data_IF_623551635946
#
_entry.id   IF_623551635946
#
_cell.length_a   1.000
_cell.length_b   1.000
_cell.length_c   1.000
_cell.angle_alpha   90.00
_cell.angle_beta   90.00
_cell.angle_gamma   90.00
#
_symmetry.space_group_name_H-M   'P 1'
#
loop_
_entity.id
_entity.type
_entity.pdbx_description
1 polymer ?
#
# COMPACT_ATOMS: atom_id res chain seq x y z
N UNK A 1 23.63 18.10 7.00
CA UNK A 1 22.01 17.90 6.02
C UNK A 1 21.53 17.46 5.58
N UNK A 2 20.21 16.78 6.22
CA UNK A 2 19.96 15.55 5.57
C UNK A 2 19.00 15.83 3.90
N UNK A 3 19.40 15.78 3.00
CA UNK A 3 18.49 15.92 1.98
C UNK A 3 17.37 14.58 2.02
N UNK A 4 16.57 15.00 2.30
CA UNK A 4 15.39 14.32 2.28
C UNK A 4 14.74 14.37 0.94
N UNK A 5 15.40 13.08 0.09
CA UNK A 5 14.81 13.08 -0.89
C UNK A 5 13.25 12.39 -0.77
N UNK A 6 12.20 12.92 -0.78
CA UNK A 6 10.52 12.83 -0.94
C UNK A 6 10.23 12.63 -2.10
N UNK A 7 10.55 11.27 -2.22
CA UNK A 7 9.76 10.74 -3.75
C UNK A 7 8.34 10.84 -3.44
N UNK A 8 8.10 12.46 -4.51
CA UNK A 8 6.92 13.04 -4.77
C UNK A 8 5.85 11.62 -5.46
N UNK A 9 5.22 12.00 -5.17
CA UNK A 9 3.62 10.80 -6.09
C UNK A 9 3.21 11.30 -7.12
N UNK A 10 3.58 12.62 -7.44
CA UNK A 10 3.66 12.92 -8.56
C UNK A 10 4.48 12.30 -9.97
N UNK A 11 5.85 12.00 -9.19
CA UNK A 11 7.04 11.17 -9.48
C UNK A 11 6.62 9.77 -10.09
N UNK A 12 5.62 8.84 -9.49
CA UNK A 12 5.84 7.75 -9.34
C UNK A 12 4.76 7.04 -10.82
N UNK A 13 5.65 6.75 -11.68
CA UNK A 13 5.40 5.90 -12.89
C UNK A 13 4.44 4.83 -13.09
N UNK A 14 4.54 4.28 -11.97
CA UNK A 14 4.00 2.83 -12.39
C UNK A 14 2.13 3.27 -11.52
N UNK A 15 1.80 1.66 -11.81
CA UNK A 15 0.56 1.33 -11.25
C UNK A 15 0.39 1.01 -9.66
N UNK A 16 -0.52 1.89 -8.80
CA UNK A 16 -0.64 1.65 -7.44
C UNK A 16 -2.03 0.89 -7.27
N UNK A 17 -1.88 -0.07 -6.48
CA UNK A 17 -3.27 -1.12 -6.78
C UNK A 17 -3.57 -0.64 -5.23
N UNK A 18 -4.33 -0.26 -4.51
CA UNK A 18 -5.21 -0.39 -3.25
C UNK A 18 -6.19 -1.74 -3.02
N UNK A 19 -6.20 -2.59 -2.35
CA UNK A 19 -6.50 -3.74 -1.76
C UNK A 19 -7.52 -3.30 -0.45
N UNK A 20 -8.43 -3.53 -0.09
CA UNK A 20 -9.33 -2.92 0.43
C UNK A 20 -9.48 -1.19 0.96
N UNK A 21 -10.78 -0.50 0.89
CA UNK A 21 -10.85 0.91 0.84
C UNK A 21 -11.60 1.31 1.95
N UNK A 22 -11.79 0.72 2.92
CA UNK A 22 -12.04 0.88 4.11
C UNK A 22 -11.64 2.38 4.62
N UNK A 23 -11.78 2.55 5.77
CA UNK A 23 -11.02 3.82 6.45
C UNK A 23 -9.80 4.10 6.25
N UNK A 24 -8.88 3.10 6.53
CA UNK A 24 -7.66 3.70 6.50
C UNK A 24 -6.96 3.58 4.95
N UNK A 25 -7.90 2.42 4.18
CA UNK A 25 -7.29 2.43 2.44
C UNK A 25 -8.19 3.67 1.74
N UNK A 26 -8.81 4.13 2.61
CA UNK A 26 -9.62 5.34 1.65
C UNK A 26 -8.89 6.31 1.96
N UNK A 27 -8.53 6.80 3.33
CA UNK A 27 -7.15 7.77 3.47
C UNK A 27 -6.10 8.03 3.00
N UNK A 28 -5.46 6.64 3.10
CA UNK A 28 -4.28 6.42 1.96
C UNK A 28 -4.75 6.83 0.16
N UNK A 29 -5.64 6.65 -0.02
CA UNK A 29 -6.17 6.84 -1.60
C UNK A 29 -6.67 8.24 -1.82
N UNK A 30 -7.12 9.21 -0.74
CA UNK A 30 -7.77 10.30 -0.67
C UNK A 30 -6.11 11.36 -0.83
N UNK A 31 -5.27 10.81 0.10
CA UNK A 31 -3.90 11.39 0.67
C UNK A 31 -3.18 10.87 -0.96
N UNK A 32 -2.82 9.78 -1.55
CA UNK A 32 -2.24 9.56 -3.06
C UNK A 32 -2.65 10.91 -3.73
N UNK A 33 -3.91 10.87 -4.09
CA UNK A 33 -4.76 11.53 -4.95
C UNK A 33 -4.31 13.00 -4.66
N UNK A 34 -4.52 13.65 -3.03
CA UNK A 34 -4.06 14.85 -2.85
C UNK A 34 -2.82 15.14 -2.93
N UNK A 35 -2.11 14.39 -2.78
CA UNK A 35 -0.37 14.31 -3.19
C UNK A 35 0.10 14.20 -4.53
N UNK A 36 -0.81 13.92 -5.70
CA UNK A 36 -0.37 14.54 -6.65
C UNK A 36 -0.41 13.32 -7.66
N UNK A 37 -0.67 12.05 -7.24
CA UNK A 37 -0.80 10.66 -7.84
C UNK A 37 -1.49 10.66 -9.09
N UNK A 38 -1.36 10.61 -10.11
CA UNK A 38 -2.11 10.21 -11.15
C UNK A 38 -3.50 9.72 -11.13
N UNK A 39 -4.86 9.82 -11.21
CA UNK A 39 -5.76 8.98 -10.58
C UNK A 39 -5.92 7.75 -11.80
N UNK A 40 -5.77 8.07 -12.90
CA UNK A 40 -5.09 6.95 -14.02
C UNK A 40 -4.56 5.72 -13.45
N UNK A 41 -3.23 5.97 -12.61
CA UNK A 41 -2.44 5.19 -11.84
C UNK A 41 -3.10 4.34 -10.51
N UNK A 42 -4.04 4.84 -10.37
CA UNK A 42 -4.25 4.16 -9.16
C UNK A 42 -5.70 2.88 -9.43
N UNK A 43 -5.69 2.25 -8.99
CA UNK A 43 -6.42 0.75 -9.20
C UNK A 43 -6.94 0.32 -7.70
N UNK A 44 -7.89 0.33 -7.28
CA UNK A 44 -8.75 0.08 -6.19
C UNK A 44 -9.83 -1.28 -6.27
N UNK A 45 -8.95 -2.35 -5.41
CA UNK A 45 -9.71 -3.63 -5.01
C UNK A 45 -10.87 -3.76 -4.12
N UNK A 46 -12.01 -3.61 -4.27
CA UNK A 46 -12.79 -3.13 -2.55
C UNK A 46 -14.10 -3.62 -3.23
N UNK A 47 -14.51 -4.95 -2.50
CA UNK A 47 -16.08 -5.94 -3.38
C UNK A 47 -17.15 -5.00 -2.39
N UNK A 48 -16.95 -4.23 -1.65
CA UNK A 48 -18.67 -2.69 -1.54
C UNK A 48 -17.70 -1.65 -1.32
N UNK A 49 -17.25 -0.89 -2.46
CA UNK A 49 -17.24 0.29 -2.63
C UNK A 49 -18.09 0.75 -2.04
N UNK A 50 -17.77 2.47 -0.73
CA UNK A 50 -18.54 3.59 -0.40
C UNK A 50 -18.87 4.30 -1.92
N UNK A 51 -19.61 5.06 -1.76
CA UNK A 51 -20.16 6.57 -2.14
C UNK A 51 -18.72 7.02 -3.00
N UNK A 52 -18.06 7.48 -1.94
CA UNK A 52 -17.30 8.33 -2.32
C UNK A 52 -15.98 7.50 -3.46
N UNK A 53 -15.73 6.14 -2.80
CA UNK A 53 -14.43 5.24 -3.46
C UNK A 53 -15.40 5.71 -4.95
N UNK A 54 -16.80 5.02 -5.60
CA UNK A 54 -17.55 4.85 -6.22
C UNK A 54 -17.33 6.38 -7.06
N UNK A 55 -17.07 7.71 -6.76
CA UNK A 55 -17.09 8.38 -6.99
C UNK A 55 -15.75 9.03 -8.11
N UNK A 56 -14.95 8.56 -7.07
CA UNK A 56 -13.93 8.61 -7.84
C UNK A 56 -13.23 7.57 -9.01
N UNK A 57 -13.77 6.63 -9.71
CA UNK A 57 -13.96 6.30 -11.12
C UNK A 57 -14.06 7.46 -11.96
N UNK A 58 -14.92 8.65 -11.44
CA UNK A 58 -15.10 9.99 -12.19
C UNK A 58 -13.73 10.69 -12.43
N UNK A 59 -12.87 10.29 -11.76
CA UNK A 59 -11.92 10.77 -11.78
C UNK A 59 -10.77 9.97 -12.53
N UNK A 60 -10.94 9.13 -13.13
CA UNK A 60 -9.78 7.80 -13.58
C UNK A 60 -9.39 6.93 -12.56
N UNK A 61 -9.43 6.71 -11.28
CA UNK A 61 -9.39 5.61 -10.48
C UNK A 61 -10.31 4.19 -11.52
N UNK A 62 -9.23 2.98 -11.51
CA UNK A 62 -9.92 1.71 -11.82
C UNK A 62 -10.61 1.25 -10.86
N UNK A 63 -11.83 0.97 -10.44
CA UNK A 63 -12.45 0.11 -9.60
C UNK A 63 -12.19 -1.14 -10.02
N UNK A 64 -12.30 -2.53 -9.33
CA UNK A 64 -12.25 -3.72 -9.74
C UNK A 64 -12.01 -3.97 -10.90
N UNK A 65 -10.80 -3.57 -11.56
CA UNK A 65 -10.49 -4.22 -12.46
C UNK A 65 -9.91 -5.72 -12.98
N UNK A 66 -10.07 -6.44 -13.98
CA UNK A 66 -9.58 -7.86 -13.93
C UNK A 66 -7.90 -7.63 -13.92
N UNK A 67 -7.24 -8.92 -13.32
CA UNK A 67 -6.10 -8.54 -13.09
C UNK A 67 -5.48 -9.07 -14.23
N UNK A 68 -6.48 -9.67 -15.41
CA UNK A 68 -5.79 -10.04 -17.16
C UNK A 68 -5.81 -8.24 -17.63
N UNK A 69 -6.76 -7.65 -17.36
CA UNK A 69 -6.68 -6.20 -18.00
C UNK A 69 -5.70 -5.22 -17.56
N UNK A 70 -5.52 -4.88 -16.49
CA UNK A 70 -4.33 -4.53 -15.20
C UNK A 70 -3.09 -5.08 -15.37
N UNK A 71 -2.63 -6.67 -15.57
CA UNK A 71 -1.49 -6.94 -15.57
C UNK A 71 -0.44 -6.86 -14.17
N UNK A 72 0.74 -7.51 -13.71
CA UNK A 72 1.37 -7.07 -12.91
C UNK A 72 1.50 -5.41 -12.17
N UNK A 73 1.27 -5.15 -11.45
CA UNK A 73 1.09 -3.59 -10.66
C UNK A 73 2.79 -3.57 -9.88
N UNK A 74 3.10 -2.42 -10.08
CA UNK A 74 4.26 -1.69 -9.73
C UNK A 74 4.21 -1.63 -7.87
N UNK A 75 3.44 -1.34 -7.18
CA UNK A 75 2.87 -1.18 -6.16
C UNK A 75 1.69 -1.76 -5.60
N UNK A 76 1.10 -2.63 -4.61
CA UNK A 76 0.17 -3.35 -4.16
C UNK A 76 0.16 -2.81 -2.32
N UNK A 77 -1.09 -2.12 -2.43
CA UNK A 77 -0.93 -2.17 -0.60
C UNK A 77 -2.36 -2.75 -0.02
N UNK A 78 -1.79 -3.58 0.50
CA UNK A 78 -2.64 -4.64 1.25
C UNK A 78 -3.62 -3.87 2.43
N UNK A 79 -4.52 -3.30 2.46
CA UNK A 79 -4.93 -2.41 3.62
C UNK A 79 -6.88 -3.06 3.94
N UNK A 80 -6.58 -4.71 3.80
CA UNK A 80 -8.05 -5.58 4.38
C UNK A 80 -7.77 -5.93 5.39
N UNK A 81 -8.84 -5.90 6.42
CA UNK A 81 -8.90 -7.15 7.68
C UNK A 81 -8.39 -8.05 7.45
N UNK A 82 -7.45 -8.26 8.49
CA UNK A 82 -6.41 -9.85 8.34
C UNK A 82 -7.11 -11.12 8.44
N UNK A 83 -8.40 -11.06 8.93
CA UNK A 83 -9.43 -12.49 9.02
C UNK A 83 -9.70 -12.56 7.72
N UNK A 84 -10.13 -11.34 6.48
CA UNK A 84 -10.20 -11.69 5.01
C UNK A 84 -9.06 -11.94 4.25
N UNK A 85 -7.67 -12.54 4.83
CA UNK A 85 -6.28 -11.66 4.17
C UNK A 85 -6.17 -12.90 3.22
N UNK A 86 -6.24 -13.86 3.50
CA UNK A 86 -5.96 -15.24 3.04
C UNK A 86 -7.16 -15.46 1.79
N UNK A 87 -7.95 -15.33 1.42
CA UNK A 87 -9.13 -15.50 0.78
C UNK A 87 -8.74 -13.92 -0.10
N UNK A 88 -8.52 -12.80 0.13
CA UNK A 88 -8.01 -12.19 -0.47
C UNK A 88 -7.11 -11.94 -1.22
N UNK A 89 -6.12 -12.53 -0.66
CA UNK A 89 -4.46 -12.77 -0.98
C UNK A 89 -4.68 -13.73 -2.10
N UNK A 90 -5.42 -14.75 -2.28
CA UNK A 90 -5.36 -15.46 -3.55
C UNK A 90 -6.24 -14.79 -4.98
N UNK A 91 -7.21 -13.91 -4.81
CA UNK A 91 -7.76 -12.75 -5.79
C UNK A 91 -6.43 -11.87 -6.05
N UNK A 92 -5.48 -11.17 -5.09
CA UNK A 92 -4.78 -10.55 -5.22
C UNK A 92 -3.23 -10.94 -5.87
N UNK A 93 -2.89 -12.45 -5.50
CA UNK A 93 -1.85 -12.92 -6.29
C UNK A 93 -1.47 -12.54 -7.57
N UNK A 94 -2.39 -12.98 -8.50
CA UNK A 94 -2.60 -12.40 -9.87
C UNK A 94 -1.80 -10.45 -10.49
N UNK A 95 -2.00 -9.86 -10.32
CA UNK A 95 -1.28 -8.64 -9.77
C UNK A 95 -0.12 -8.21 -9.22
N UNK A 96 0.82 -9.60 -8.28
CA UNK A 96 1.98 -9.66 -8.15
C UNK A 96 2.77 -10.05 -9.02
N UNK A 97 3.66 -9.60 -9.81
CA UNK A 97 4.71 -9.49 -10.63
C UNK A 97 6.28 -9.79 -9.54
N UNK A 98 7.32 -10.38 -10.23
CA UNK A 98 8.33 -10.25 -9.26
C UNK A 98 9.24 -8.91 -9.08
N UNK A 99 8.66 -7.99 -9.84
CA UNK A 99 9.28 -6.74 -9.23
C UNK A 99 8.22 -6.10 -8.32
N UNK A 100 7.02 -6.72 -8.08
CA UNK A 100 5.88 -5.87 -7.39
C UNK A 100 6.39 -5.47 -5.69
N UNK A 101 6.46 -4.42 -5.55
CA UNK A 101 6.28 -3.88 -4.49
C UNK A 101 5.00 -4.31 -2.91
N UNK A 102 5.07 -4.78 -2.27
CA UNK A 102 3.95 -5.39 -1.67
C UNK A 102 3.98 -4.76 -0.02
N UNK A 103 2.77 -3.67 -0.15
CA UNK A 103 2.86 -2.75 1.41
C UNK A 103 1.66 -3.30 1.95
N UNK A 104 2.19 -4.14 3.29
CA UNK A 104 0.82 -4.20 4.13
C UNK A 104 0.68 -3.09 5.00
N UNK A 105 -0.37 -2.35 5.48
CA UNK A 105 -0.75 -2.22 6.51
C UNK A 105 -1.89 -2.53 7.95
N UNK A 106 -2.15 -4.00 7.41
CA UNK A 106 -2.44 -4.96 8.32
C UNK A 106 -1.74 -5.03 9.85
N UNK A 107 -2.59 -5.19 10.74
CA UNK A 107 -2.51 -5.73 11.96
C UNK A 107 -2.27 -7.09 12.44
N UNK A 108 -1.19 -7.72 13.03
CA UNK A 108 -1.18 -9.32 13.20
C UNK A 108 -0.70 -10.10 11.97
N UNK A 109 -0.56 -9.78 10.70
CA UNK A 109 0.46 -9.95 9.55
C UNK A 109 1.69 -10.13 9.61
N UNK A 110 2.63 -11.15 9.77
CA UNK A 110 3.82 -10.57 9.17
C UNK A 110 4.46 -11.20 7.77
N UNK A 111 5.99 -10.56 7.77
CA UNK A 111 6.36 -9.84 6.28
C UNK A 111 6.32 -11.65 5.92
N UNK A 112 6.55 -12.54 6.30
CA UNK A 112 6.47 -13.90 5.87
C UNK A 112 5.43 -14.93 5.00
N UNK A 113 4.18 -14.19 6.08
CA UNK A 113 2.48 -14.31 5.99
C UNK A 113 2.52 -14.09 4.62
N UNK A 114 2.68 -12.30 4.32
CA UNK A 114 2.23 -11.72 3.42
C UNK A 114 2.86 -12.14 2.51
N UNK A 115 4.22 -12.41 2.25
CA UNK A 115 4.67 -12.96 0.97
C UNK A 115 4.71 -14.12 0.69
N UNK A 116 4.05 -15.23 1.62
CA UNK A 116 3.34 -16.53 1.31
C UNK A 116 2.29 -16.21 0.11
N UNK A 117 1.46 -15.47 0.88
CA UNK A 117 0.23 -15.28 0.38
C UNK A 117 0.25 -14.67 -1.31
N UNK A 118 0.84 -13.33 -1.09
CA UNK A 118 0.69 -12.42 -2.25
C UNK A 118 2.07 -12.37 -2.87
N UNK A 119 3.47 -13.21 -2.48
CA UNK A 119 4.44 -12.53 -3.01
C UNK A 119 5.23 -11.26 -2.83
N UNK A 120 5.55 -11.01 -3.87
CA UNK A 120 6.61 -9.60 -3.78
C UNK A 120 7.37 -9.67 -3.12
N UNK A 121 8.20 -7.92 -3.17
CA UNK A 121 8.98 -7.47 -2.28
C UNK A 121 7.99 -6.58 -1.01
N UNK A 122 7.95 -7.68 0.17
CA UNK A 122 7.37 -6.83 1.34
C UNK A 122 7.82 -6.16 1.77
N UNK A 123 7.23 -5.08 2.23
CA UNK A 123 6.87 -3.88 3.51
C UNK A 123 5.88 -4.27 4.72
N UNK A 124 6.09 -3.59 5.81
CA UNK A 124 4.97 -3.95 7.09
C UNK A 124 4.58 -2.95 6.94
N UNK A 125 3.84 -2.10 7.57
CA UNK A 125 3.26 -0.67 8.29
C UNK A 125 2.63 -0.88 8.97
N UNK A 126 2.60 0.28 9.69
CA UNK A 126 1.62 0.36 11.09
C UNK A 126 1.40 1.75 11.08
N UNK A 127 0.09 2.32 10.45
CA UNK A 127 0.18 3.56 10.55
C UNK A 127 -1.04 3.14 11.93
N UNK A 128 -1.43 4.59 11.87
CA UNK A 128 -1.82 4.90 13.44
C UNK A 128 -3.60 5.62 13.10
N UNK A 129 -4.64 6.05 14.01
CA UNK A 129 -6.15 6.41 13.39
C UNK A 129 -5.79 7.55 13.06
N UNK A 130 -5.23 8.49 13.84
CA UNK A 130 -4.79 9.87 12.87
C UNK A 130 -4.06 10.29 11.38
N UNK A 131 -4.44 9.37 10.57
CA UNK A 131 -3.84 9.24 9.28
C UNK A 131 -4.78 9.30 8.22
N UNK A 132 -6.33 9.43 9.23
CA UNK A 132 -7.32 9.52 8.61
C UNK A 132 -7.27 10.88 8.34
N UNK A 133 -6.46 11.85 9.08
CA UNK A 133 -6.88 13.17 8.34
C UNK A 133 -5.09 14.01 8.47
N UNK A 134 -4.38 12.90 7.34
CA UNK A 134 -2.97 13.38 7.63
C UNK A 134 -2.16 13.72 8.69
N UNK A 135 -2.40 13.70 9.74
CA UNK A 135 -1.54 13.60 11.03
C UNK A 135 -1.15 11.84 11.60
N UNK A 136 -1.19 11.30 10.66
CA UNK A 136 -0.82 9.47 11.11
C UNK A 136 1.11 9.62 11.82
N UNK A 137 1.20 8.62 12.57
CA UNK A 137 2.92 8.57 12.30
C UNK A 137 2.33 6.39 12.04
N UNK A 138 3.49 6.29 11.38
CA UNK A 138 3.43 4.87 10.60
C UNK A 138 4.52 4.54 10.88
N UNK A 139 4.95 3.32 11.39
CA UNK A 139 5.98 2.59 11.37
C UNK A 139 6.19 1.44 10.39
N UNK A 140 7.66 1.59 9.72
CA UNK A 140 7.41 0.78 8.64
C UNK A 140 8.86 -0.22 8.96
N UNK A 141 8.31 -1.49 8.07
CA UNK A 141 9.60 -2.24 7.99
C UNK A 141 9.70 -3.03 6.67
N UNK A 142 10.99 -3.48 6.33
CA UNK A 142 10.97 -4.34 4.56
C UNK A 142 11.86 -5.50 4.89
N UNK A 143 11.43 -6.16 4.33
CA UNK A 143 12.51 -7.77 4.11
C UNK A 143 13.48 -6.86 3.38
N UNK A 144 14.32 -8.05 3.66
CA UNK A 144 16.16 -7.82 3.49
C UNK A 144 16.26 -7.46 1.65
N UNK A 145 15.44 -8.07 1.23
CA UNK A 145 15.55 -8.36 -0.73
C UNK A 145 14.85 -7.10 -1.03
N UNK A 146 13.62 -6.09 -0.13
CA UNK A 146 12.96 -4.62 -0.72
C UNK A 146 14.37 -3.81 -1.39
N UNK A 147 14.49 -3.10 -2.62
CA UNK A 147 15.28 -2.71 -3.12
C UNK A 147 14.96 -0.91 -2.61
N UNK A 148 16.29 -0.38 -3.05
CA UNK A 148 16.18 1.30 -2.31
C UNK A 148 14.95 1.62 -3.10
N UNK A 149 14.62 1.79 -4.60
CA UNK A 149 13.99 2.47 -5.15
C UNK A 149 12.57 1.95 -4.70
N UNK A 150 12.31 0.90 -4.25
CA UNK A 150 10.59 -0.04 -3.49
C UNK A 150 10.84 0.95 -2.22
N UNK A 151 11.93 0.73 -1.33
CA UNK A 151 11.84 1.29 -0.46
C UNK A 151 11.44 3.18 -0.48
N UNK A 152 11.85 3.69 -1.62
CA UNK A 152 11.33 4.74 -1.79
C UNK A 152 10.00 4.99 -2.00
N UNK A 153 9.32 4.23 -2.86
CA UNK A 153 8.04 4.18 -3.05
C UNK A 153 7.34 3.60 -1.90
N UNK A 154 7.45 2.95 -1.17
CA UNK A 154 6.88 2.74 0.51
C UNK A 154 6.19 3.73 0.89
N UNK A 155 7.80 4.55 0.91
CA UNK A 155 7.63 5.73 2.02
C UNK A 155 7.01 7.06 1.43
N UNK A 156 7.36 7.10 0.07
CA UNK A 156 5.90 7.87 -0.63
C UNK A 156 4.84 8.11 -0.60
N UNK A 157 4.14 6.38 -0.91
CA UNK A 157 2.67 6.25 -0.52
C UNK A 157 2.11 6.22 1.29
N UNK A 158 3.12 6.45 2.12
CA UNK A 158 2.90 6.08 3.77
C UNK A 158 2.79 7.44 3.80
N UNK A 159 3.67 8.75 3.30
CA UNK A 159 3.74 9.51 3.86
C UNK A 159 3.05 10.64 3.40
N UNK A 160 1.54 10.28 2.60
CA UNK A 160 0.57 10.74 2.07
C UNK A 160 -0.17 10.73 3.91
N UNK A 161 -0.57 10.01 4.11
CA UNK A 161 -1.12 10.25 5.50
C UNK A 161 -0.65 10.21 6.91
N UNK A 162 0.70 10.92 6.75
CA UNK A 162 1.81 11.20 7.80
C UNK A 162 3.10 11.03 7.74
N UNK A 163 3.93 10.99 9.01
CA UNK A 163 5.06 10.91 9.01
C UNK A 163 5.33 9.16 9.49
N UNK A 164 6.80 8.96 8.49
CA UNK A 164 7.07 7.48 8.12
C UNK A 164 8.09 7.30 9.32
N UNK A 165 8.05 6.63 10.32
CA UNK A 165 9.39 6.07 10.54
C UNK A 165 9.79 4.43 9.98
N UNK A 166 11.44 4.61 9.47
CA UNK A 166 11.53 3.26 9.13
C UNK A 166 12.16 2.39 10.21
N UNK A 167 12.14 1.38 10.37
CA UNK A 167 13.21 0.31 11.42
C UNK A 167 13.67 -0.56 10.63
N UNK A 168 14.90 -0.77 11.26
CA UNK A 168 15.79 -2.10 10.35
C UNK A 168 15.97 -2.73 11.43
N UNK A 169 15.65 -4.39 11.04
CA UNK A 169 15.56 -5.74 11.42
C UNK A 169 14.31 -6.22 11.60
N UNK A 170 14.02 -7.60 10.87
CA UNK A 170 12.29 -7.98 10.54
C UNK A 170 12.27 -8.98 12.50
N UNK A 171 13.14 -9.63 12.66
CA UNK A 171 12.86 -10.41 14.12
C UNK A 171 12.45 -9.10 15.40
N UNK A 172 13.23 -8.58 15.91
CA UNK A 172 12.80 -7.50 16.80
C UNK A 172 11.28 -6.66 16.75
N UNK A 173 11.10 -6.14 15.07
CA UNK A 173 10.05 -5.28 14.67
C UNK A 173 9.31 -5.96 14.86
N UNK A 174 8.54 -6.94 14.35
CA UNK A 174 7.52 -7.82 14.14
C UNK A 174 6.87 -8.03 15.47
N UNK A 175 7.59 -8.12 16.34
CA UNK A 175 7.90 -7.98 17.70
C UNK A 175 6.83 -6.62 18.12
N UNK A 176 6.89 -5.81 17.81
CA UNK A 176 6.67 -4.56 18.70
C UNK A 176 4.79 -4.01 17.08
N UNK A 177 4.62 -4.80 16.34
CA UNK A 177 3.65 -4.44 15.64
C UNK A 177 2.28 -5.46 15.68
N UNK A 178 2.65 -6.45 16.32
CA UNK A 178 1.40 -7.23 16.89
C UNK A 178 0.25 -6.24 17.65
#
# INVERSE_FOLDING_TARGET
>A
MSSTITGSLKALQGTIALAGAGKMGGAMLAGWLAGGLDAKRAVVIEPTPSDEINALVQQGVRLNPSAKDTGAVDALVVAVKPQSFREAGAKLRPFVGSSTLVVSIMAGATIASISEVCGGAVVRAMPNTPAAIGRGITVAVAAGHVSSAQRATADALLRAIGSVTTVDGVDDTERWLR
#
